data_IF_209331846586
#
_entry.id   IF_209331846586
#
_cell.length_a   1.000
_cell.length_b   1.000
_cell.length_c   1.000
_cell.angle_alpha   90.00
_cell.angle_beta   90.00
_cell.angle_gamma   90.00
#
_symmetry.space_group_name_H-M   'P 1'
#
loop_
_entity.id
_entity.type
_entity.pdbx_description
1 polymer ?
#
# COMPACT_ATOMS: atom_id res chain seq x y z
N UNK A 1 25.01 4.04 -12.44
CA UNK A 1 23.87 3.11 -12.87
C UNK A 1 22.79 3.14 -13.70
N UNK A 2 22.31 3.06 -14.99
CA UNK A 2 21.71 3.34 -15.66
C UNK A 2 20.59 2.02 -15.34
N UNK A 3 19.45 2.58 -15.12
CA UNK A 3 18.19 1.88 -15.39
C UNK A 3 17.75 1.02 -16.61
N UNK A 4 17.22 -0.08 -16.41
CA UNK A 4 16.41 -0.86 -17.75
C UNK A 4 16.06 0.30 -18.75
N UNK A 5 15.08 1.09 -17.90
CA UNK A 5 14.26 2.09 -19.13
C UNK A 5 14.83 3.03 -20.14
N UNK A 6 15.81 3.48 -19.43
CA UNK A 6 17.04 4.33 -19.97
C UNK A 6 17.59 3.65 -21.07
N UNK A 7 17.63 2.54 -21.45
CA UNK A 7 18.49 1.79 -22.45
C UNK A 7 17.45 2.54 -24.28
N UNK A 8 18.30 3.21 -25.16
CA UNK A 8 17.79 3.09 -26.45
C UNK A 8 16.96 1.97 -27.00
N UNK A 9 16.91 0.40 -26.55
CA UNK A 9 17.06 -0.49 -27.22
C UNK A 9 15.76 -0.67 -26.37
N UNK A 10 15.15 -0.24 -25.03
CA UNK A 10 13.97 -0.79 -24.61
C UNK A 10 12.74 0.09 -24.91
N UNK A 11 11.61 -0.30 -25.44
CA UNK A 11 10.61 0.66 -25.69
C UNK A 11 9.96 0.98 -24.49
N UNK A 12 9.64 -0.70 -24.04
CA UNK A 12 8.54 -0.32 -22.59
C UNK A 12 9.33 -1.53 -21.42
N UNK A 13 9.32 -1.41 -20.11
CA UNK A 13 9.38 -2.42 -19.31
C UNK A 13 7.57 -2.51 -18.61
N UNK A 14 7.56 -3.53 -18.09
CA UNK A 14 6.72 -4.16 -17.36
C UNK A 14 7.36 -4.99 -16.03
N UNK A 15 7.64 -4.64 -14.96
CA UNK A 15 8.12 -4.98 -13.73
C UNK A 15 6.68 -5.99 -12.72
N UNK A 16 6.80 -6.99 -12.33
CA UNK A 16 5.95 -7.28 -11.53
C UNK A 16 5.52 -6.42 -10.40
N UNK A 17 4.44 -5.92 -9.80
CA UNK A 17 4.78 -5.21 -8.16
C UNK A 17 5.26 -6.36 -7.31
N UNK A 18 5.78 -7.82 -7.11
CA UNK A 18 5.97 -8.77 -6.39
C UNK A 18 7.20 -9.37 -7.44
N UNK A 19 8.15 -9.51 -7.57
CA UNK A 19 9.09 -9.64 -8.52
C UNK A 19 10.00 -10.67 -7.39
N UNK A 20 9.35 -10.91 -5.99
CA UNK A 20 9.89 -12.22 -5.41
C UNK A 20 9.06 -13.38 -5.06
N UNK A 21 9.95 -14.36 -4.49
CA UNK A 21 8.98 -15.54 -4.34
C UNK A 21 7.13 -16.11 -4.33
N UNK A 22 7.27 -14.92 -3.15
CA UNK A 22 6.00 -14.19 -2.88
C UNK A 22 4.79 -14.35 -4.02
N UNK A 23 5.29 -14.17 -5.54
CA UNK A 23 4.60 -13.85 -6.37
C UNK A 23 4.73 -15.34 -7.59
N UNK A 24 5.46 -16.32 -6.83
CA UNK A 24 4.95 -17.61 -7.86
C UNK A 24 3.76 -17.87 -8.17
N UNK A 25 3.16 -18.13 -7.19
CA UNK A 25 1.99 -18.83 -7.05
C UNK A 25 1.13 -18.08 -8.21
N UNK A 26 0.96 -16.64 -9.00
CA UNK A 26 0.81 -16.45 -9.88
C UNK A 26 1.33 -16.68 -10.98
N UNK A 27 2.50 -16.91 -11.35
CA UNK A 27 3.14 -17.21 -12.17
C UNK A 27 2.79 -18.88 -12.67
N UNK A 28 2.54 -19.64 -11.79
CA UNK A 28 2.11 -20.49 -11.93
C UNK A 28 0.56 -21.21 -12.44
N UNK A 29 -0.17 -20.63 -11.65
CA UNK A 29 -1.63 -20.29 -12.09
C UNK A 29 -1.88 -19.22 -13.62
N UNK A 30 -1.14 -18.74 -14.08
CA UNK A 30 -1.07 -18.35 -15.39
C UNK A 30 -0.42 -19.20 -16.17
N UNK A 31 0.56 -19.90 -16.03
CA UNK A 31 1.17 -21.18 -16.89
C UNK A 31 -0.29 -22.24 -17.28
N UNK A 32 -0.61 -22.80 -15.77
CA UNK A 32 -1.94 -23.67 -15.92
C UNK A 32 -2.74 -23.26 -16.75
N UNK A 33 -3.49 -21.93 -16.76
CA UNK A 33 -4.49 -21.69 -17.35
C UNK A 33 -4.26 -21.86 -18.84
N UNK A 34 -2.96 -21.43 -19.31
CA UNK A 34 -2.58 -21.52 -20.76
C UNK A 34 -2.24 -22.67 -21.38
N UNK A 35 -1.64 -23.28 -20.39
CA UNK A 35 -1.82 -25.34 -20.64
C UNK A 35 -3.54 -25.81 -21.07
N UNK A 36 -4.57 -25.13 -20.24
CA UNK A 36 -5.86 -25.49 -20.36
C UNK A 36 -6.07 -25.02 -21.71
N UNK A 37 -6.27 -23.27 -21.97
CA UNK A 37 -6.52 -22.38 -22.79
C UNK A 37 -5.22 -21.79 -23.87
N UNK A 38 -5.30 -23.17 -24.49
CA UNK A 38 -4.19 -22.27 -25.88
C UNK A 38 -3.94 -21.04 -26.58
N UNK A 39 -5.10 -21.08 -27.16
CA UNK A 39 -6.06 -20.46 -28.15
C UNK A 39 -6.29 -18.73 -26.97
N UNK A 40 -6.00 -18.42 -26.06
CA UNK A 40 -6.34 -17.24 -25.13
C UNK A 40 -5.20 -17.09 -24.19
N UNK A 41 -4.71 -15.77 -24.06
CA UNK A 41 -3.84 -15.34 -23.01
C UNK A 41 -4.87 -15.09 -21.76
N UNK A 42 -4.28 -15.26 -20.30
CA UNK A 42 -4.75 -14.88 -19.36
C UNK A 42 -4.61 -13.52 -19.23
N UNK A 43 -5.87 -12.29 -19.04
CA UNK A 43 -5.89 -11.35 -18.87
C UNK A 43 -4.92 -10.61 -17.51
N UNK A 44 -4.62 -9.55 -17.42
CA UNK A 44 -3.52 -8.73 -17.70
C UNK A 44 -3.81 -8.22 -15.75
N UNK A 45 -2.37 -8.52 -15.34
CA UNK A 45 -2.87 -7.95 -13.62
C UNK A 45 -3.33 -6.57 -13.45
N UNK A 46 -3.88 -6.34 -13.23
CA UNK A 46 -4.68 -4.42 -13.36
C UNK A 46 -4.50 -3.72 -12.30
N UNK A 47 -4.60 -4.23 -11.06
CA UNK A 47 -4.13 -3.91 -9.85
C UNK A 47 -3.60 -5.19 -8.67
N UNK A 48 -3.43 -4.78 -7.63
CA UNK A 48 -2.40 -5.53 -6.53
C UNK A 48 -3.58 -5.54 -5.41
N UNK A 49 -4.36 -4.98 -5.78
CA UNK A 49 -5.38 -5.48 -4.43
C UNK A 49 -6.20 -6.38 -4.22
N UNK A 50 -5.26 -7.93 -3.95
CA UNK A 50 -5.96 -9.05 -3.89
C UNK A 50 -5.85 -9.55 -2.45
N UNK A 51 -5.74 -8.59 -1.54
CA UNK A 51 -5.67 -9.35 0.03
C UNK A 51 -7.17 -9.14 0.28
N UNK A 52 -7.61 -9.07 1.33
CA UNK A 52 -8.65 -9.15 2.24
C UNK A 52 -8.91 -7.29 2.57
N UNK A 53 -10.22 -7.63 2.31
CA UNK A 53 -10.94 -6.14 2.67
C UNK A 53 -11.80 -6.36 4.09
N UNK A 54 -11.76 -5.37 5.22
CA UNK A 54 -12.18 -5.53 6.16
C UNK A 54 -14.01 -4.16 6.04
N UNK A 55 -15.06 -5.25 6.73
CA UNK A 55 -15.95 -4.02 6.54
C UNK A 55 -16.41 -3.48 7.99
N UNK A 56 -17.35 -2.45 8.48
CA UNK A 56 -17.18 -1.42 9.10
C UNK A 56 -17.48 -2.74 10.59
N UNK A 57 -18.52 -3.40 10.50
CA UNK A 57 -18.94 -4.37 11.56
C UNK A 57 -17.25 -4.84 12.09
N UNK A 58 -16.71 -5.91 11.43
CA UNK A 58 -15.20 -6.10 11.40
C UNK A 58 -14.15 -5.19 12.54
N UNK A 59 -14.21 -3.98 11.56
CA UNK A 59 -13.63 -2.73 11.80
C UNK A 59 -14.06 -2.45 13.63
N UNK A 60 -15.36 -2.55 13.98
CA UNK A 60 -15.91 -2.05 15.38
C UNK A 60 -15.50 -2.75 16.11
N UNK A 61 -16.18 -4.68 15.95
CA UNK A 61 -15.42 -5.00 16.69
C UNK A 61 -13.93 -5.08 16.75
N UNK A 62 -13.53 -5.08 16.21
CA UNK A 62 -11.70 -5.42 16.34
C UNK A 62 -11.44 -4.04 17.38
N UNK A 63 -12.40 -2.44 17.43
CA UNK A 63 -12.18 -1.60 17.90
C UNK A 63 -12.66 -1.60 19.65
N UNK A 64 -13.97 -2.22 19.64
CA UNK A 64 -14.72 -2.64 20.89
C UNK A 64 -13.38 -3.55 21.79
N UNK A 65 -12.70 -4.63 21.22
CA UNK A 65 -12.01 -5.41 21.95
C UNK A 65 -10.55 -5.22 22.53
N UNK A 66 -10.64 -3.81 21.89
CA UNK A 66 -8.77 -3.18 22.27
C UNK A 66 -8.98 -2.62 23.49
N UNK A 67 -10.20 -2.31 23.96
CA UNK A 67 -10.78 -1.45 25.74
C UNK A 67 -10.29 -0.15 25.53
N UNK A 68 -10.08 0.58 24.07
CA UNK A 68 -9.49 1.80 24.10
C UNK A 68 -10.87 2.84 24.73
N UNK A 69 -11.92 2.80 25.08
CA UNK A 69 -13.09 3.49 25.14
C UNK A 69 -12.56 4.68 26.21
N UNK A 70 -12.98 5.99 25.27
CA UNK A 70 -11.96 7.09 25.77
C UNK A 70 -11.18 7.94 25.45
N UNK A 71 -10.14 7.28 24.61
CA UNK A 71 -8.57 7.30 24.65
C UNK A 71 -8.77 7.76 22.57
N UNK A 72 -10.19 8.20 22.10
CA UNK A 72 -10.08 8.63 20.54
C UNK A 72 -11.58 8.76 20.63
N UNK A 73 -11.75 9.45 19.18
CA UNK A 73 -12.62 10.01 18.63
C UNK A 73 -13.10 9.69 17.52
N UNK A 74 -14.30 8.77 17.19
CA UNK A 74 -14.32 8.20 15.94
C UNK A 74 -15.32 9.30 15.24
N UNK A 75 -14.81 9.85 14.14
CA UNK A 75 -15.52 10.45 12.90
C UNK A 75 -16.10 9.94 11.94
N UNK A 76 -17.14 9.34 11.59
CA UNK A 76 -18.17 8.44 10.92
C UNK A 76 -17.72 8.87 9.82
N UNK A 77 -17.65 10.20 8.77
CA UNK A 77 -17.42 10.39 7.13
C UNK A 77 -16.16 11.77 7.37
N UNK A 78 -15.20 11.42 6.41
CA UNK A 78 -14.18 12.30 6.26
C UNK A 78 -14.63 12.67 4.98
N UNK A 79 -13.43 13.75 4.06
CA UNK A 79 -13.03 14.15 3.02
C UNK A 79 -11.76 14.17 2.45
N UNK A 80 -11.66 14.38 1.56
CA UNK A 80 -9.61 14.45 1.31
C UNK A 80 -9.60 15.43 1.72
N UNK A 81 -10.18 16.13 1.28
CA UNK A 81 -9.42 18.36 1.90
C UNK A 81 -9.72 17.83 3.28
N UNK A 82 -10.35 17.61 4.30
CA UNK A 82 -9.62 17.36 6.10
C UNK A 82 -8.28 16.43 5.97
N UNK A 83 -8.34 15.22 5.48
CA UNK A 83 -7.23 14.34 5.29
C UNK A 83 -6.01 15.35 5.17
N UNK A 84 -6.16 16.24 3.59
CA UNK A 84 -4.78 16.70 3.07
C UNK A 84 -4.52 17.76 4.31
N UNK A 85 -5.61 18.24 4.94
CA UNK A 85 -5.03 19.70 5.80
C UNK A 85 -4.44 18.88 7.25
N UNK A 86 -4.83 17.40 7.00
CA UNK A 86 -3.97 17.09 8.64
C UNK A 86 -2.72 16.81 8.28
N UNK A 87 -2.40 16.01 6.94
CA UNK A 87 -0.98 15.64 6.40
C UNK A 87 -0.37 17.33 6.23
N UNK A 88 -1.00 18.46 5.60
CA UNK A 88 -0.32 19.82 5.58
C UNK A 88 0.26 20.08 7.13
N UNK A 89 -0.82 20.16 8.09
CA UNK A 89 -0.56 20.11 9.69
C UNK A 89 0.79 19.41 10.20
N UNK A 90 1.18 18.20 9.36
CA UNK A 90 2.26 17.38 9.60
C UNK A 90 1.87 16.16 10.53
N UNK A 91 0.67 16.38 10.95
CA UNK A 91 0.28 14.47 11.14
C UNK A 91 0.33 13.43 10.24
N UNK A 92 0.80 12.46 11.16
CA UNK A 92 1.13 11.01 10.47
C UNK A 92 -0.20 10.33 10.56
N UNK A 93 -1.07 9.81 9.87
CA UNK A 93 -2.18 9.45 9.74
C UNK A 93 -2.00 7.26 9.48
N UNK A 94 -3.15 6.91 9.95
CA UNK A 94 -2.67 5.37 9.22
C UNK A 94 -3.98 5.36 8.44
N UNK A 95 -3.49 4.81 7.29
CA UNK A 95 -5.13 4.35 6.20
C UNK A 95 -5.44 3.19 6.51
N UNK A 96 -6.41 2.44 6.67
CA UNK A 96 -6.86 1.36 6.05
C UNK A 96 -8.01 1.14 5.43
N UNK A 97 -7.80 1.09 4.18
CA UNK A 97 -8.93 1.17 3.56
C UNK A 97 -9.06 0.04 2.43
N UNK A 98 -10.29 -0.36 1.94
CA UNK A 98 -10.81 -1.25 0.80
C UNK A 98 -10.05 -2.75 1.05
N UNK A 99 -9.30 -3.27 0.09
CA UNK A 99 -8.50 -4.86 -0.46
C UNK A 99 -7.17 -4.35 -0.41
N UNK A 100 -6.50 -4.74 1.23
CA UNK A 100 -5.18 -4.82 0.85
C UNK A 100 -4.53 -5.35 -0.29
N UNK A 101 -3.28 -4.70 -0.52
CA UNK A 101 -2.04 -4.70 -1.18
C UNK A 101 -1.51 -5.96 -1.06
N UNK A 102 -1.45 -6.82 -2.57
CA UNK A 102 -0.71 -7.94 -2.29
C UNK A 102 0.97 -7.82 -2.15
N UNK A 103 1.70 -7.71 -1.41
CA UNK A 103 3.08 -8.07 -1.59
C UNK A 103 3.91 -7.26 -0.18
N UNK A 104 4.88 -6.96 -0.11
CA UNK A 104 5.49 -6.17 0.52
C UNK A 104 6.23 -4.24 1.19
N UNK A 105 5.19 -4.17 0.24
CA UNK A 105 4.75 -2.74 0.11
C UNK A 105 3.51 -2.58 -0.11
N UNK A 106 3.65 -1.23 1.15
CA UNK A 106 1.84 -0.56 1.37
C UNK A 106 2.01 0.47 -0.49
N UNK A 107 0.74 0.57 -0.52
CA UNK A 107 0.64 1.54 -1.82
C UNK A 107 -0.99 2.06 -1.46
N UNK A 108 -0.84 2.49 -0.64
CA UNK A 108 -2.30 3.43 0.38
C UNK A 108 -3.05 2.75 1.18
N UNK A 109 -3.80 0.98 0.80
CA UNK A 109 -4.93 0.81 1.41
C UNK A 109 -4.11 0.31 3.13
N UNK A 110 -3.07 0.24 3.29
CA UNK A 110 -2.62 -0.09 4.27
C UNK A 110 -1.31 0.45 4.67
N UNK A 111 -1.09 1.75 4.62
CA UNK A 111 0.08 2.97 5.26
C UNK A 111 -0.28 3.92 6.03
N UNK A 112 1.24 4.13 6.19
CA UNK A 112 0.72 5.03 7.09
C UNK A 112 1.33 6.50 6.22
N UNK A 113 0.56 7.52 5.97
CA UNK A 113 0.42 8.72 5.58
C UNK A 113 1.20 9.73 6.42
N UNK A 114 1.99 10.29 5.81
CA UNK A 114 2.47 12.13 6.63
C UNK A 114 3.39 13.21 5.34
N UNK A 115 3.29 14.09 5.88
CA UNK A 115 3.96 15.24 5.01
C UNK A 115 5.01 14.73 3.88
N UNK A 116 5.71 14.81 2.66
CA UNK A 116 7.09 14.04 2.49
C UNK A 116 8.16 15.61 2.81
N UNK A 117 7.33 16.72 2.59
CA UNK A 117 8.10 17.92 3.02
C UNK A 117 8.98 18.47 3.70
N UNK A 118 8.24 17.65 5.02
CA UNK A 118 8.97 17.76 6.33
C UNK A 118 9.31 16.52 6.54
N UNK A 119 11.30 16.51 6.92
CA UNK A 119 11.91 15.39 7.39
C UNK A 119 12.05 15.19 8.35
N UNK A 120 11.39 15.97 9.34
CA UNK A 120 11.19 15.17 10.82
C UNK A 120 10.28 14.25 10.86
N UNK A 121 9.23 14.47 9.87
CA UNK A 121 7.84 12.94 9.92
C UNK A 121 8.96 12.03 9.52
N UNK A 122 9.82 11.84 9.05
CA UNK A 122 10.84 10.30 8.75
C UNK A 122 11.07 9.89 9.83
N UNK A 123 11.81 10.82 10.91
CA UNK A 123 12.58 10.14 12.07
C UNK A 123 11.30 9.70 12.52
N UNK A 124 9.90 10.68 13.06
CA UNK A 124 8.82 10.10 13.76
C UNK A 124 8.49 8.70 13.58
N UNK A 125 8.08 8.57 12.19
CA UNK A 125 7.44 7.34 11.44
C UNK A 125 8.62 5.96 11.93
N UNK A 126 9.95 6.61 12.08
CA UNK A 126 11.38 5.34 11.56
C UNK A 126 11.77 5.21 13.66
N UNK A 127 11.67 5.74 14.32
CA UNK A 127 11.62 6.09 15.69
C UNK A 127 10.59 5.55 16.69
N UNK A 128 9.33 6.47 16.11
CA UNK A 128 8.32 6.02 17.56
C UNK A 128 7.31 4.56 16.69
N UNK A 129 7.06 4.87 15.34
CA UNK A 129 6.13 3.69 15.12
C UNK A 129 7.01 2.34 14.35
N UNK A 130 7.82 2.51 13.79
CA UNK A 130 8.60 1.32 13.46
C UNK A 130 9.84 0.71 13.78
N UNK A 131 9.80 1.58 14.88
CA UNK A 131 11.05 1.06 16.15
C UNK A 131 12.31 0.29 14.84
N UNK A 132 12.57 1.36 13.69
CA UNK A 132 14.17 1.08 12.97
C UNK A 132 15.09 2.23 12.54
N UNK A 133 16.17 1.98 12.51
CA UNK A 133 17.21 3.05 12.54
C UNK A 133 17.04 3.76 11.18
N UNK A 134 17.99 4.82 11.13
CA UNK A 134 17.25 6.09 10.11
C UNK A 134 17.71 5.88 8.88
N UNK A 135 18.55 4.64 8.16
CA UNK A 135 18.95 4.41 6.77
C UNK A 135 17.56 3.91 6.36
N UNK A 136 16.54 3.36 6.49
CA UNK A 136 15.29 2.67 6.08
C UNK A 136 14.57 3.79 4.88
N UNK A 137 14.25 4.01 3.57
CA UNK A 137 14.13 4.94 2.72
C UNK A 137 12.49 4.43 3.00
N UNK A 138 11.44 5.92 3.04
CA UNK A 138 10.26 6.20 2.74
C UNK A 138 10.26 6.32 1.47
N UNK A 139 9.15 6.03 1.31
CA UNK A 139 8.47 5.92 -0.37
C UNK A 139 7.65 7.07 -0.30
N UNK A 140 7.29 8.26 -1.17
CA UNK A 140 6.76 9.06 -1.73
C UNK A 140 5.50 8.53 -2.54
N UNK A 141 4.09 8.37 -2.22
CA UNK A 141 3.14 7.62 -2.82
C UNK A 141 2.04 8.82 -3.13
N UNK A 142 1.77 9.02 -4.25
CA UNK A 142 0.23 10.23 -4.77
C UNK A 142 -0.42 9.47 -4.79
N UNK A 143 -1.57 9.23 -3.51
CA UNK A 143 -2.56 8.63 -3.72
C UNK A 143 -3.94 9.50 -3.89
N UNK A 144 -4.65 9.23 -5.23
CA UNK A 144 -6.03 9.73 -5.21
C UNK A 144 -6.33 9.27 -4.30
N UNK A 145 -7.08 10.20 -3.13
CA UNK A 145 -8.21 9.44 -2.22
C UNK A 145 -9.22 10.03 -2.55
#
# INVERSE_FOLDING_TARGET
>A
MKALKDLPEVDSVFVNPISGDGSLCIGACYKYYKDLNKSKNPDSLTNIYLGPSYDKATVEYAIAKRKTKGKFKIIESYNVDEVAKFLAEDKILARCAGRMEFGQRALGNRSILANPSNYDNLRKINQKIKGRVFLDAIYSIFIGL
#
